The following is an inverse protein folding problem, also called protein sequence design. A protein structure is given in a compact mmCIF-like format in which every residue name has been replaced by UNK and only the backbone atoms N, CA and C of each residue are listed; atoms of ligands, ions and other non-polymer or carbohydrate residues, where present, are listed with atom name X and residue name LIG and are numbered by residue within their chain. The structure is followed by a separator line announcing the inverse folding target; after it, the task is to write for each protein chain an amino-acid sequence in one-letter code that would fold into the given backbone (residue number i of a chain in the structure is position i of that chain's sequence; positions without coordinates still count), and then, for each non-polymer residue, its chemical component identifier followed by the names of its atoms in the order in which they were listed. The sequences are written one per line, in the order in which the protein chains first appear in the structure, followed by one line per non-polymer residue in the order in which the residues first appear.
data_IF_317268812202
#
_entry.id   IF_317268812202
#
_cell.length_a   1.000
_cell.length_b   1.000
_cell.length_c   1.000
_cell.angle_alpha   90.00
_cell.angle_beta   90.00
_cell.angle_gamma   90.00
#
_symmetry.space_group_name_H-M   'P 1'
#
loop_
_entity.id
_entity.type
_entity.pdbx_description
1 polymer ?
#
# COMPACT_ATOMS: atom_id res chain seq x y z
N UNK A 1 -13.07 8.68 -15.86
CA UNK A 1 -12.35 7.25 -15.98
C UNK A 1 -13.21 6.55 -15.31
N UNK A 2 -13.51 5.49 -16.30
CA UNK A 2 -14.30 4.26 -15.38
C UNK A 2 -13.44 3.54 -14.25
N UNK A 3 -13.93 3.33 -13.34
CA UNK A 3 -13.45 2.62 -11.84
C UNK A 3 -12.86 1.45 -11.93
N UNK A 4 -12.83 0.48 -13.05
CA UNK A 4 -11.97 -0.47 -13.44
C UNK A 4 -10.87 -0.67 -14.68
N UNK A 5 -10.89 0.72 -14.70
CA UNK A 5 -9.48 1.23 -15.61
C UNK A 5 -8.24 1.34 -14.75
N UNK A 6 -8.47 1.43 -13.55
CA UNK A 6 -7.21 1.40 -12.82
C UNK A 6 -6.63 0.04 -12.96
N UNK A 7 -5.19 0.02 -13.51
CA UNK A 7 -4.50 -1.03 -13.05
C UNK A 7 -3.04 -0.50 -12.07
N UNK A 8 -3.11 -1.51 -11.49
CA UNK A 8 -1.83 -1.23 -10.78
C UNK A 8 -0.76 -1.53 -11.01
N UNK A 9 0.36 -1.18 -11.66
CA UNK A 9 1.51 -1.59 -11.90
C UNK A 9 2.94 -1.27 -11.81
N UNK A 10 3.83 -1.43 -11.99
CA UNK A 10 5.36 -1.03 -10.98
C UNK A 10 5.14 0.58 -11.54
N UNK A 11 4.56 0.69 -12.90
CA UNK A 11 4.89 1.72 -13.56
C UNK A 11 4.34 3.28 -12.70
N UNK A 12 2.69 2.58 -12.71
CA UNK A 12 1.79 3.21 -11.92
C UNK A 12 2.41 3.92 -10.91
N UNK A 13 2.68 2.80 -10.22
CA UNK A 13 3.30 3.37 -8.64
C UNK A 13 5.02 4.32 -8.43
N UNK A 14 5.33 3.91 -9.72
CA UNK A 14 6.51 5.27 -9.84
C UNK A 14 6.30 6.59 -10.22
N UNK A 15 5.05 6.64 -11.23
CA UNK A 15 4.85 7.60 -12.02
C UNK A 15 3.68 8.33 -10.60
N UNK A 16 3.31 7.79 -9.66
CA UNK A 16 2.19 8.41 -8.84
C UNK A 16 3.20 8.73 -7.56
N UNK A 17 3.99 8.29 -7.72
CA UNK A 17 5.73 8.67 -6.76
C UNK A 17 6.17 9.93 -7.33
N UNK A 18 6.40 9.90 -8.57
CA UNK A 18 7.22 10.89 -9.22
C UNK A 18 6.31 12.23 -9.44
N UNK A 19 4.87 12.10 -9.50
CA UNK A 19 3.88 13.07 -9.63
C UNK A 19 4.34 13.59 -8.02
N UNK A 20 3.86 13.24 -7.02
CA UNK A 20 3.94 13.83 -5.79
C UNK A 20 5.39 14.45 -5.36
N UNK A 21 6.72 13.92 -5.87
CA UNK A 21 8.16 14.58 -5.06
C UNK A 21 9.11 15.23 -6.32
N UNK A 22 8.33 15.29 -7.39
CA UNK A 22 9.33 15.71 -8.62
C UNK A 22 9.58 17.11 -8.46
N UNK A 23 8.55 17.97 -7.87
CA UNK A 23 8.95 19.11 -7.55
C UNK A 23 10.06 19.79 -6.67
N UNK A 24 10.22 18.82 -5.81
CA UNK A 24 11.34 18.75 -4.52
C UNK A 24 12.16 17.92 -4.40
N UNK A 25 12.08 17.06 -5.67
CA UNK A 25 13.30 16.30 -5.55
C UNK A 25 13.10 15.63 -6.67
N UNK A 26 13.76 16.45 -7.65
CA UNK A 26 13.55 15.67 -8.98
C UNK A 26 14.46 14.39 -9.60
N UNK A 27 15.77 14.39 -8.72
CA UNK A 27 16.90 13.74 -9.15
C UNK A 27 16.93 11.96 -8.89
N UNK A 28 15.44 11.65 -7.57
CA UNK A 28 15.13 10.38 -6.85
C UNK A 28 13.39 10.47 -7.06
N UNK A 29 12.87 11.65 -7.60
CA UNK A 29 11.05 11.05 -7.78
C UNK A 29 10.78 9.77 -8.83
N UNK A 30 10.02 9.12 -8.44
CA UNK A 30 9.87 8.13 -9.39
C UNK A 30 10.36 7.12 -9.85
N UNK A 31 11.89 6.47 -8.97
CA UNK A 31 13.04 6.16 -8.74
C UNK A 31 12.35 4.98 -7.50
N UNK A 32 12.82 3.49 -7.55
CA UNK A 32 13.04 2.79 -6.37
C UNK A 32 14.38 3.24 -5.34
N UNK A 33 14.06 2.97 -4.28
CA UNK A 33 15.38 2.97 -3.36
C UNK A 33 16.71 2.25 -3.99
N UNK A 34 17.97 3.02 -4.04
CA UNK A 34 19.37 2.04 -4.15
C UNK A 34 19.83 2.25 -2.59
N UNK A 35 19.17 2.69 -1.60
CA UNK A 35 20.29 2.45 -0.36
C UNK A 35 19.12 1.71 0.68
N UNK A 36 19.66 0.95 1.69
CA UNK A 36 19.47 0.03 3.11
C UNK A 36 18.48 1.15 3.73
N UNK A 37 16.89 0.82 4.27
CA UNK A 37 16.54 1.90 5.33
C UNK A 37 16.02 0.96 6.33
N UNK A 38 15.58 1.90 7.48
CA UNK A 38 14.80 1.03 8.73
C UNK A 38 13.45 2.36 8.97
N UNK A 39 12.27 1.38 8.89
CA UNK A 39 11.02 1.98 9.23
C UNK A 39 10.18 1.66 10.65
N UNK A 40 10.73 2.26 11.37
CA UNK A 40 10.58 2.14 13.36
C UNK A 40 11.45 0.80 13.32
N UNK A 41 11.18 0.10 13.59
CA UNK A 41 11.98 -1.88 14.57
C UNK A 41 12.16 -2.49 13.29
N UNK A 42 10.90 -1.98 11.29
CA UNK A 42 11.13 -3.01 10.33
C UNK A 42 12.22 -2.59 9.72
N UNK A 43 12.69 -3.74 8.97
CA UNK A 43 14.01 -3.65 7.90
C UNK A 43 13.01 -4.01 6.61
N UNK A 44 12.48 -3.23 5.85
CA UNK A 44 12.51 -3.74 4.20
C UNK A 44 13.24 -5.01 3.46
N UNK A 45 12.75 -5.11 2.80
CA UNK A 45 13.97 -6.03 1.12
C UNK A 45 15.22 -5.02 1.02
N UNK A 46 16.00 -5.80 1.06
CA UNK A 46 17.27 -5.23 0.35
C UNK A 46 17.21 -4.17 -1.47
N UNK A 47 17.45 -3.43 -0.99
CA UNK A 47 17.29 -2.35 -2.39
C UNK A 47 17.39 -2.96 -3.39
N UNK A 48 18.56 -4.27 -4.15
CA UNK A 48 17.84 -4.92 -5.54
C UNK A 48 17.00 -5.80 -5.51
N UNK A 49 16.41 -6.14 -4.24
CA UNK A 49 14.89 -6.94 -4.26
C UNK A 49 14.11 -6.14 -4.77
N UNK A 50 14.04 -4.92 -4.11
CA UNK A 50 12.82 -4.16 -4.64
C UNK A 50 11.90 -4.02 -6.19
N UNK A 51 12.99 -3.85 -6.64
CA UNK A 51 12.02 -3.96 -8.31
C UNK A 51 11.21 -6.04 -8.42
N UNK A 52 11.57 -6.58 -7.74
CA UNK A 52 11.35 -8.00 -8.07
C UNK A 52 9.72 -7.92 -6.83
N UNK A 53 10.03 -7.62 -5.91
CA UNK A 53 9.00 -7.61 -4.73
C UNK A 53 7.78 -6.58 -5.28
N UNK A 54 7.98 -5.54 -5.85
CA UNK A 54 7.47 -4.58 -6.57
C UNK A 54 6.36 -5.43 -7.75
N UNK A 55 6.93 -6.51 -8.58
CA UNK A 55 6.46 -6.94 -9.90
C UNK A 55 5.68 -8.11 -8.71
N UNK A 56 6.19 -8.70 -8.05
CA UNK A 56 5.26 -9.90 -7.83
C UNK A 56 4.07 -9.28 -6.80
N UNK A 57 3.84 -8.33 -5.57
CA UNK A 57 3.17 -7.92 -5.38
C UNK A 57 2.03 -6.81 -6.56
N UNK A 58 2.22 -6.39 -7.68
CA UNK A 58 1.26 -6.23 -8.68
C UNK A 58 0.69 -7.37 -9.07
N UNK A 59 1.32 -8.02 -9.52
CA UNK A 59 0.85 -9.40 -10.10
C UNK A 59 0.21 -10.27 -8.74
N UNK A 60 0.30 -10.42 -7.73
CA UNK A 60 -0.71 -11.12 -6.24
C UNK A 60 -1.64 -9.89 -6.35
N UNK A 61 -1.65 -8.30 -6.32
CA UNK A 61 -2.79 -7.72 -6.48
C UNK A 61 -3.83 -7.98 -7.49
N UNK A 62 -3.30 -8.46 -8.53
CA UNK A 62 -4.55 -8.42 -9.67
C UNK A 62 -5.08 -9.58 -9.73
N UNK A 63 -4.23 -10.84 -9.38
CA UNK A 63 -4.96 -11.95 -8.96
C UNK A 63 -5.93 -12.39 -7.61
N UNK A 64 -5.68 -11.74 -6.56
CA UNK A 64 -7.09 -11.51 -5.44
C UNK A 64 -7.57 -10.58 -5.71
N UNK A 65 -7.84 -9.40 -6.79
CA UNK A 65 -9.11 -8.41 -6.90
C UNK A 65 -9.71 -9.85 -8.11
N UNK A 66 -9.33 -10.60 -8.82
CA UNK A 66 -10.31 -11.44 -9.71
C UNK A 66 -11.22 -12.30 -8.26
N UNK A 67 -11.21 -12.59 -7.12
CA UNK A 67 -11.08 -13.85 -6.80
C UNK A 67 -12.33 -12.70 -4.65
N UNK A 68 -12.65 -11.43 -5.25
CA UNK A 68 -13.05 -10.43 -4.52
C UNK A 68 -14.33 -10.82 -4.51
N UNK A 69 -15.29 -11.24 -3.00
CA UNK A 69 -16.30 -11.33 -3.05
C UNK A 69 -17.14 -10.76 -1.57
N UNK A 70 -18.05 -9.72 -1.53
CA UNK A 70 -18.38 -9.22 0.03
C UNK A 70 -17.33 -8.31 0.78
N UNK A 71 -18.04 -7.40 1.57
CA UNK A 71 -17.17 -6.44 3.02
C UNK A 71 -15.82 -7.63 2.88
N UNK A 72 -16.12 -8.76 3.51
CA UNK A 72 -14.71 -9.30 3.86
C UNK A 72 -13.45 -9.44 3.47
N UNK A 73 -13.60 -9.94 2.57
CA UNK A 73 -12.65 -10.36 1.24
C UNK A 73 -11.85 -8.70 0.91
N UNK A 74 -12.76 -7.71 0.67
CA UNK A 74 -12.71 -6.57 0.17
C UNK A 74 -11.68 -6.05 1.38
N UNK A 75 -11.85 -6.09 2.46
CA UNK A 75 -11.27 -5.83 3.95
C UNK A 75 -9.74 -6.33 3.99
N UNK A 76 -9.83 -8.02 4.06
CA UNK A 76 -8.51 -8.66 3.96
C UNK A 76 -7.83 -8.36 2.63
N UNK A 77 -8.19 -7.98 1.40
CA UNK A 77 -7.34 -7.39 0.09
C UNK A 77 -7.11 -5.99 0.64
N UNK A 78 -7.56 -5.20 1.19
CA UNK A 78 -7.52 -3.75 1.08
C UNK A 78 -6.05 -3.67 2.39
N UNK A 79 -6.22 -4.33 3.75
CA UNK A 79 -5.27 -4.54 4.63
C UNK A 79 -4.23 -5.12 4.08
N UNK A 80 -4.44 -6.59 3.58
CA UNK A 80 -2.80 -6.77 2.78
C UNK A 80 -2.17 -6.12 1.98
N UNK A 81 -2.78 -4.87 1.22
CA UNK A 81 -2.27 -3.95 0.32
C UNK A 81 -1.40 -3.18 1.10
N UNK A 82 -2.41 -2.43 1.80
CA UNK A 82 -1.63 -1.54 2.85
C UNK A 82 -0.39 -2.28 3.71
N UNK A 83 -0.63 -3.20 4.20
CA UNK A 83 0.83 -3.97 5.49
C UNK A 83 1.78 -4.34 3.61
N UNK A 84 1.49 -4.87 3.06
CA UNK A 84 2.65 -5.47 1.95
C UNK A 84 3.46 -4.09 0.97
N UNK A 85 2.97 -2.75 0.39
CA UNK A 85 3.39 -2.07 0.17
C UNK A 85 4.40 -1.51 1.26
N UNK A 86 3.69 -1.60 2.58
CA UNK A 86 4.57 -0.41 3.61
C UNK A 86 5.95 -1.69 3.62
N UNK A 87 5.59 -2.89 3.75
CA UNK A 87 6.82 -3.88 3.62
C UNK A 87 7.36 -3.77 3.03
N UNK A 88 7.39 -3.23 1.74
CA UNK A 88 8.43 -3.62 0.57
C UNK A 88 8.89 -1.98 0.66
N UNK A 89 8.66 -1.10 1.17
CA UNK A 89 9.11 0.28 0.97
C UNK A 89 9.97 0.70 0.29
N UNK A 90 9.15 0.72 -1.24
CA UNK A 90 10.00 0.61 -2.61
C UNK A 90 10.49 1.98 -2.63
N UNK A 91 10.28 3.14 -1.90
CA UNK A 91 10.85 4.54 -2.09
C UNK A 91 11.77 5.13 -1.39
N UNK A 92 12.68 5.84 -1.75
CA UNK A 92 13.53 6.67 -0.91
C UNK A 92 12.58 7.40 0.52
N UNK A 93 11.34 8.01 0.08
CA UNK A 93 10.36 8.68 0.76
C UNK A 93 9.45 8.73 0.23
N UNK A 94 8.08 9.25 1.13
CA UNK A 94 7.11 9.49 0.51
C UNK A 94 5.68 8.16 0.27
N UNK A 95 6.63 6.69 0.81
CA UNK A 95 6.14 5.52 1.04
C UNK A 95 4.23 5.31 1.31
N UNK A 96 4.64 6.24 2.74
CA UNK A 96 3.24 6.68 3.35
C UNK A 96 2.05 7.39 2.53
N UNK A 97 2.92 8.48 1.63
CA UNK A 97 1.54 8.93 1.04
C UNK A 97 1.14 7.85 -0.90
N UNK A 98 2.12 7.31 -1.33
CA UNK A 98 2.28 6.38 -2.46
C UNK A 98 0.67 5.57 -1.74
N UNK A 99 1.28 5.08 -0.58
CA UNK A 99 0.49 3.71 -0.10
C UNK A 99 -0.90 3.86 -0.27
N UNK A 100 -1.16 5.09 0.58
CA UNK A 100 -2.53 6.05 0.84
C UNK A 100 -3.13 6.19 -0.76
N UNK A 101 -2.72 6.85 -1.41
CA UNK A 101 -2.98 7.23 -2.93
C UNK A 101 -3.53 5.48 -3.60
N UNK A 102 -2.90 4.61 -3.51
CA UNK A 102 -2.78 3.61 -3.66
C UNK A 102 -4.36 2.86 -3.33
N UNK A 103 -4.65 2.88 -1.90
CA UNK A 103 -5.78 2.46 -1.28
C UNK A 103 -6.65 3.68 -1.51
N UNK A 104 -6.40 4.71 -1.88
CA UNK A 104 -7.88 5.19 -2.29
C UNK A 104 -8.21 5.24 -3.77
N UNK A 105 -7.39 4.49 -4.75
CA UNK A 105 -7.61 4.12 -6.06
C UNK A 105 -8.17 3.16 -6.44
N UNK A 106 -7.70 1.53 -4.97
CA UNK A 106 -8.36 0.35 -5.13
C UNK A 106 -9.93 0.45 -4.57
N UNK A 107 -10.17 1.51 -3.64
CA UNK A 107 -11.64 1.78 -2.80
C UNK A 107 -12.34 2.15 -4.38
N UNK A 108 -11.67 3.51 -5.20
CA UNK A 108 -12.40 4.02 -5.91
C UNK A 108 -12.82 2.55 -7.31
N UNK A 109 -11.78 1.68 -7.41
CA UNK A 109 -12.22 0.59 -8.91
C UNK A 109 -12.86 -0.31 -8.08
N UNK A 110 -12.97 -0.42 -6.72
CA UNK A 110 -14.26 -1.57 -6.50
C UNK A 110 -15.28 -0.85 -6.14
N UNK A 111 -15.94 0.31 -6.33
CA UNK A 111 -16.87 1.29 -5.63
C UNK A 111 -17.65 1.03 -4.64
N UNK A 112 -16.05 1.27 -3.80
CA UNK A 112 -16.73 1.51 -2.48
C UNK A 112 -17.25 3.25 -2.01
N UNK A 113 -17.81 3.40 -1.41
CA UNK A 113 -17.56 4.79 -1.42
C UNK A 113 -16.62 5.91 -0.49
N UNK A 114 -16.09 6.71 -0.25
CA UNK A 114 -14.78 7.50 0.31
C UNK A 114 -14.44 6.76 1.43
N UNK A 115 -12.99 6.43 1.39
CA UNK A 115 -12.55 5.92 2.61
C UNK A 115 -11.57 6.50 2.52
N UNK A 116 -11.33 7.27 4.06
CA UNK A 116 -10.08 7.39 5.14
C UNK A 116 -9.06 6.47 5.15
N UNK A 117 -8.06 6.46 3.87
CA UNK A 117 -7.12 5.18 4.67
C UNK A 117 -6.14 5.61 5.68
N UNK A 118 -6.31 6.73 5.93
CA UNK A 118 -4.79 7.24 7.25
C UNK A 118 -5.50 6.65 8.69
N UNK A 119 -4.69 6.57 9.08
CA UNK A 119 -5.08 6.41 11.19
C UNK A 119 -4.71 7.51 11.19
N UNK A 120 -6.02 8.23 12.05
CA UNK A 120 -5.75 9.40 12.47
C UNK A 120 -4.94 9.55 13.97
N UNK A 121 -4.82 10.62 14.40
CA UNK A 121 -3.84 10.78 15.58
C UNK A 121 -4.23 9.75 16.35
N UNK A 122 -5.30 9.54 17.02
CA UNK A 122 -5.71 8.43 18.11
C UNK A 122 -5.54 7.23 17.59
N UNK A 123 -5.72 6.70 16.43
CA UNK A 123 -5.65 5.48 16.15
C UNK A 123 -4.56 4.98 15.50
N UNK A 124 -3.36 5.72 15.27
CA UNK A 124 -1.80 5.59 15.20
C UNK A 124 -1.30 4.56 15.54
N UNK A 125 -1.55 4.84 16.91
CA UNK A 125 -1.02 3.51 17.70
C UNK A 125 -1.45 2.22 17.07
N UNK A 126 -2.84 1.50 17.49
CA UNK A 126 -3.60 0.89 16.89
C UNK A 126 -3.15 0.10 15.21
N UNK A 127 -2.84 1.66 14.15
CA UNK A 127 -2.71 0.99 13.31
C UNK A 127 -1.09 0.53 12.97
N UNK A 128 -0.11 1.02 13.88
CA UNK A 128 0.92 0.77 13.90
C UNK A 128 1.38 -0.77 14.70
N UNK A 129 0.57 -0.97 15.95
CA UNK A 129 0.54 -2.65 16.22
C UNK A 129 -0.10 -3.53 15.16
N UNK A 130 -1.04 -3.51 14.01
CA UNK A 130 -1.64 -3.84 13.24
C UNK A 130 -0.56 -3.97 12.15
N UNK A 131 -0.21 -3.52 12.00
CA UNK A 131 1.67 -3.54 10.92
C UNK A 131 2.42 -4.22 11.04
N UNK A 132 2.57 -4.37 12.89
CA UNK A 132 3.77 -5.48 13.02
C UNK A 132 3.30 -6.47 13.13
N UNK A 133 2.17 -6.77 13.45
CA UNK A 133 1.53 -8.03 13.56
C UNK A 133 1.44 -8.42 12.13
N UNK A 134 1.29 -7.45 11.08
CA UNK A 134 1.27 -8.87 9.65
C UNK A 134 2.74 -9.05 9.26
N UNK A 135 3.16 -8.07 9.88
CA UNK A 135 5.12 -8.70 9.78
C UNK A 135 5.39 -9.91 10.79
N UNK A 136 4.62 -10.60 11.82
CA UNK A 136 5.01 -11.59 12.14
C UNK A 136 3.65 -12.88 11.32
N UNK A 137 3.13 -12.19 10.64
CA UNK A 137 1.99 -13.10 9.50
C UNK A 137 0.60 -13.57 10.50
N UNK A 138 0.21 -12.60 11.22
CA UNK A 138 -1.18 -11.68 11.22
C UNK A 138 -2.07 -10.67 11.08
N UNK A 139 -2.56 -11.03 9.93
CA UNK A 139 -3.66 -9.57 9.28
C UNK A 139 -4.72 -9.42 10.10
N UNK A 140 -5.18 -10.65 10.81
CA UNK A 140 -6.26 -10.09 11.43
C UNK A 140 -6.33 -8.66 12.42
N UNK A 141 -5.30 -8.19 13.25
CA UNK A 141 -5.85 -6.99 13.21
C UNK A 141 -5.98 -5.48 12.26
N UNK A 142 -5.52 -5.44 11.04
CA UNK A 142 -4.85 -4.70 9.74
C UNK A 142 -6.52 -5.10 9.11
N UNK A 143 -7.28 -5.94 8.98
CA UNK A 143 -8.15 -6.36 8.41
C UNK A 143 -9.79 -5.61 9.24
N UNK A 144 -9.78 -6.10 10.37
CA UNK A 144 -10.82 -5.31 11.90
C UNK A 144 -10.66 -4.03 11.03
N UNK A 145 -9.51 -3.15 11.14
CA UNK A 145 -9.55 -1.74 10.95
C UNK A 145 -10.29 -1.50 10.07
N UNK A 146 -9.97 -2.19 8.69
CA UNK A 146 -10.53 -1.92 7.28
C UNK A 146 -11.81 -1.95 7.41
N UNK A 147 -12.50 -3.38 8.07
CA UNK A 147 -14.08 -3.51 8.45
C UNK A 147 -14.62 -2.24 9.12
N UNK A 148 -14.15 -1.14 9.81
CA UNK A 148 -14.59 -0.29 10.52
C UNK A 148 -14.83 0.56 9.71
N UNK A 149 -13.39 0.80 9.02
CA UNK A 149 -13.52 1.61 7.70
C UNK A 149 -14.30 1.48 7.01
N UNK A 150 -15.32 0.52 6.58
CA UNK A 150 -16.05 -0.23 5.39
C UNK A 150 -17.56 0.13 5.78
N UNK A 151 -17.67 -0.24 7.22
CA UNK A 151 -19.12 -0.11 7.97
C UNK A 151 -19.66 1.57 7.91
#
# INVERSE_FOLDING_TARGET
MAPTAIVVTPDWLREIHSRIASELFPDWAGRWRSTEVQVGTHLPPPPHDVSVRVRDFCLDLDERLRHIGGVQSIAELLAWVDWRFQWIHPFKDFNGRVGRILLVALAYRLGLPPVDPAAGEADRQSYFAALRSADGGDLRPLTELWLDRLS
#
